data_IF_971282540201
#
_entry.id   IF_971282540201
#
_cell.length_a   1.000
_cell.length_b   1.000
_cell.length_c   1.000
_cell.angle_alpha   90.00
_cell.angle_beta   90.00
_cell.angle_gamma   90.00
#
_symmetry.space_group_name_H-M   'P 1'
#
loop_
_entity.id
_entity.type
_entity.pdbx_description
1 polymer ?
#
# COMPACT_ATOMS: atom_id res chain seq x y z
N UNK A 1 -3.51 -20.60 4.12
CA UNK A 1 -3.75 -19.96 2.84
C UNK A 1 -2.76 -21.07 1.60
N UNK A 2 -3.65 -21.14 0.43
CA UNK A 2 -2.77 -21.99 -0.49
C UNK A 2 -1.71 -21.39 -1.15
N UNK A 3 -0.61 -22.06 -1.98
CA UNK A 3 0.46 -21.55 -2.74
C UNK A 3 -0.02 -20.82 -3.67
N UNK A 4 -1.45 -21.11 -4.55
CA UNK A 4 -1.88 -20.25 -5.42
C UNK A 4 -2.90 -18.59 -5.15
N UNK A 5 -3.02 -18.82 -4.09
CA UNK A 5 -3.16 -17.14 -3.44
C UNK A 5 -2.49 -16.89 -2.78
N UNK A 6 -1.04 -16.79 -2.42
CA UNK A 6 0.21 -16.53 -2.30
C UNK A 6 0.68 -15.61 -3.47
N UNK A 7 0.76 -16.38 -4.92
CA UNK A 7 1.20 -16.31 -5.90
C UNK A 7 0.41 -15.50 -6.72
N UNK A 8 -0.94 -15.44 -6.09
CA UNK A 8 -2.11 -14.08 -6.90
C UNK A 8 -1.73 -12.92 -6.20
N UNK A 9 -1.96 -12.79 -4.70
CA UNK A 9 -1.53 -12.33 -3.50
C UNK A 9 -0.39 -10.84 -4.05
N UNK A 10 1.06 -11.87 -4.54
CA UNK A 10 2.38 -11.24 -4.69
C UNK A 10 2.13 -10.99 -6.54
N UNK A 11 1.30 -11.22 -7.16
CA UNK A 11 1.09 -10.77 -8.59
C UNK A 11 0.31 -9.43 -8.49
N UNK A 12 -0.74 -9.22 -7.24
CA UNK A 12 -1.04 -7.95 -7.48
C UNK A 12 -0.15 -6.85 -6.78
N UNK A 13 0.18 -7.09 -5.65
CA UNK A 13 1.53 -6.11 -5.47
C UNK A 13 2.59 -5.54 -6.21
N UNK A 14 2.85 -6.47 -7.05
CA UNK A 14 3.59 -6.59 -8.13
C UNK A 14 3.41 -5.90 -9.31
N UNK A 15 2.19 -5.76 -9.65
CA UNK A 15 1.02 -4.89 -10.68
C UNK A 15 1.00 -3.40 -10.19
N UNK A 16 0.52 -3.35 -9.19
CA UNK A 16 0.38 -1.97 -8.41
C UNK A 16 1.47 -1.29 -8.33
N UNK A 17 2.58 -1.49 -8.08
CA UNK A 17 4.47 -0.77 -7.99
C UNK A 17 4.58 -0.60 -9.66
N UNK A 18 4.38 -1.87 -10.53
CA UNK A 18 5.11 -1.84 -11.47
C UNK A 18 4.17 -0.49 -12.82
N UNK A 19 2.72 -0.37 -12.33
CA UNK A 19 1.87 0.52 -12.93
C UNK A 19 2.52 2.04 -12.51
N UNK A 20 2.77 1.57 -11.13
CA UNK A 20 2.96 3.38 -10.58
C UNK A 20 4.38 3.63 -11.35
N UNK A 21 4.84 2.82 -11.01
CA UNK A 21 6.54 3.11 -11.98
C UNK A 21 6.46 3.62 -13.21
N UNK A 22 5.69 2.80 -14.65
CA UNK A 22 5.64 3.11 -15.31
C UNK A 22 5.26 4.49 -15.63
N UNK A 23 4.28 4.90 -14.71
CA UNK A 23 3.57 6.31 -14.32
C UNK A 23 4.67 7.43 -13.96
N UNK A 24 5.54 6.91 -13.80
CA UNK A 24 6.60 8.27 -13.54
C UNK A 24 7.11 7.89 -12.29
N UNK A 25 6.51 7.27 -11.47
CA UNK A 25 6.65 6.79 -9.78
C UNK A 25 6.61 8.21 -8.75
N UNK A 26 5.73 8.88 -9.04
CA UNK A 26 5.28 10.34 -8.44
C UNK A 26 4.73 9.97 -7.32
N UNK A 27 5.29 10.09 -6.14
CA UNK A 27 4.21 9.75 -4.72
C UNK A 27 3.75 10.42 -3.98
N UNK A 28 2.72 10.49 -3.64
CA UNK A 28 2.01 11.01 -2.72
C UNK A 28 2.41 12.07 -1.61
N UNK A 29 1.82 13.19 -1.68
CA UNK A 29 1.89 14.01 -0.09
C UNK A 29 2.66 13.34 1.00
N UNK A 30 3.26 13.69 1.92
CA UNK A 30 4.40 13.15 2.84
C UNK A 30 3.07 12.93 3.72
N UNK A 31 2.38 13.86 4.41
CA UNK A 31 0.64 13.83 5.22
C UNK A 31 0.03 12.69 4.54
N UNK A 32 0.03 12.45 3.34
CA UNK A 32 -1.27 11.24 2.70
C UNK A 32 -0.30 9.53 3.27
N UNK A 33 0.96 10.00 2.82
CA UNK A 33 1.77 8.43 3.38
C UNK A 33 1.61 8.46 4.76
N UNK A 34 1.59 9.23 5.69
CA UNK A 34 1.81 9.43 7.52
C UNK A 34 0.28 8.99 7.68
N UNK A 35 -0.69 9.28 7.49
CA UNK A 35 -2.13 9.16 7.54
C UNK A 35 -2.08 7.31 7.26
N UNK A 36 -1.87 6.96 5.66
CA UNK A 36 -2.12 6.06 5.44
C UNK A 36 -1.35 4.62 6.19
N UNK A 37 -0.34 5.18 6.72
CA UNK A 37 0.92 4.94 7.84
C UNK A 37 0.25 4.11 9.19
N UNK A 38 -0.38 5.29 9.46
CA UNK A 38 -1.04 5.51 11.09
C UNK A 38 -2.45 4.41 10.54
N UNK A 39 -2.84 4.27 9.74
CA UNK A 39 -4.25 3.87 9.65
C UNK A 39 -3.90 2.30 9.74
N UNK A 40 -2.70 1.52 9.19
CA UNK A 40 -2.25 0.54 8.99
C UNK A 40 -1.46 0.02 10.44
N UNK A 41 -0.60 0.73 11.22
CA UNK A 41 -0.12 0.49 12.44
C UNK A 41 -1.29 1.22 13.60
N UNK A 42 -2.23 1.43 13.53
CA UNK A 42 -3.07 2.32 15.15
C UNK A 42 -4.46 2.10 14.38
N UNK A 43 -4.77 1.56 13.26
CA UNK A 43 -6.02 1.90 12.94
C UNK A 43 -7.52 0.56 13.55
N UNK A 44 -6.96 -0.08 14.05
CA UNK A 44 -7.86 -1.19 14.76
C UNK A 44 -8.01 -0.86 16.30
N UNK A 45 -8.61 -0.02 16.46
CA UNK A 45 -8.51 0.58 17.53
C UNK A 45 -7.25 0.55 18.65
N UNK A 46 -6.60 1.37 17.72
CA UNK A 46 -5.27 1.42 18.49
C UNK A 46 -4.12 0.50 18.37
N UNK A 47 -4.55 -0.57 17.67
CA UNK A 47 -4.03 -1.78 17.34
C UNK A 47 -3.05 -1.95 15.83
N UNK A 48 -2.87 -2.41 15.78
CA UNK A 48 -2.09 -2.72 14.00
C UNK A 48 -3.17 -3.53 13.19
N UNK A 49 -3.75 -2.73 11.92
CA UNK A 49 -4.68 -3.90 11.21
C UNK A 49 -4.40 -5.20 11.19
N UNK A 50 -5.01 -5.77 11.07
CA UNK A 50 -5.16 -7.39 10.74
C UNK A 50 -4.25 -7.95 9.64
N UNK A 51 -4.45 -7.04 8.63
CA UNK A 51 -3.26 -7.39 7.02
C UNK A 51 -2.02 -6.94 7.09
N UNK A 52 -2.28 -5.95 8.36
CA UNK A 52 -0.37 -5.99 8.17
C UNK A 52 0.33 -6.68 8.91
N UNK A 53 1.11 -7.90 8.09
CA UNK A 53 1.68 -9.07 8.85
C UNK A 53 3.22 -9.11 8.69
N UNK A 54 3.71 -9.15 9.47
CA UNK A 54 5.10 -9.81 9.33
C UNK A 54 5.18 -10.94 8.92
N UNK A 55 5.64 -11.29 7.17
CA UNK A 55 6.16 -12.86 6.93
C UNK A 55 7.45 -12.95 7.00
N UNK A 56 8.48 -13.82 7.27
CA UNK A 56 9.68 -14.47 7.97
C UNK A 56 10.30 -14.03 6.23
N UNK A 57 10.41 -14.86 5.50
CA UNK A 57 10.48 -15.15 4.36
C UNK A 57 10.36 -14.15 3.38
N UNK A 58 9.57 -13.26 3.27
CA UNK A 58 8.61 -12.40 2.62
C UNK A 58 9.74 -10.64 2.71
N UNK A 59 10.21 -10.92 4.66
CA UNK A 59 11.00 -9.79 4.58
C UNK A 59 12.43 -9.93 4.31
N UNK A 60 12.97 -10.76 3.64
CA UNK A 60 14.66 -11.14 3.31
C UNK A 60 14.81 -10.55 1.68
N UNK A 61 13.09 -10.80 1.46
CA UNK A 61 13.83 -10.75 -0.47
C UNK A 61 12.77 -9.46 -0.65
N UNK A 62 11.65 -9.41 -0.35
CA UNK A 62 10.57 -8.37 -0.73
C UNK A 62 10.68 -6.72 -0.09
N UNK A 63 11.23 -6.77 0.91
CA UNK A 63 11.59 -5.39 1.70
C UNK A 63 13.05 -4.97 1.35
N UNK A 64 13.94 -5.62 1.07
CA UNK A 64 15.31 -5.23 0.62
C UNK A 64 14.61 -5.10 -1.29
N UNK A 65 13.85 -5.05 -1.89
CA UNK A 65 13.37 -4.74 -3.05
C UNK A 65 13.07 -3.67 -2.98
N UNK A 66 11.72 -3.31 -1.93
CA UNK A 66 10.99 -2.20 -1.65
C UNK A 66 12.29 -1.45 -1.31
N UNK A 67 12.89 -1.41 -0.68
CA UNK A 67 13.61 -0.41 0.21
C UNK A 67 14.48 0.06 -1.03
N UNK A 68 15.06 -0.51 -1.55
CA UNK A 68 15.61 -0.33 -2.96
C UNK A 68 14.64 0.84 -4.14
N UNK A 69 13.48 0.49 -4.16
CA UNK A 69 13.22 1.01 -5.19
C UNK A 69 12.61 2.39 -4.61
N UNK A 70 12.30 2.27 -3.08
CA UNK A 70 11.97 3.72 -2.18
C UNK A 70 13.47 4.71 -2.76
N UNK A 71 13.92 3.85 -2.24
CA UNK A 71 15.72 4.61 -2.35
C UNK A 71 15.86 5.32 -4.02
N UNK A 72 15.72 4.59 -4.51
CA UNK A 72 15.98 5.23 -6.10
C UNK A 72 14.59 6.15 -6.37
N UNK A 73 13.49 6.08 -6.23
CA UNK A 73 12.08 7.48 -5.97
C UNK A 73 12.59 8.13 -5.19
N UNK A 74 13.24 8.27 -4.15
CA UNK A 74 13.71 9.38 -3.14
C UNK A 74 14.81 10.45 -3.88
N UNK A 75 15.76 9.60 -4.66
CA UNK A 75 16.33 10.02 -5.21
C UNK A 75 15.94 11.15 -6.41
N UNK A 76 15.00 10.11 -7.09
CA UNK A 76 14.68 11.13 -8.61
C UNK A 76 13.29 12.50 -8.17
N UNK A 77 12.59 11.98 -7.17
CA UNK A 77 12.25 12.83 -6.35
C UNK A 77 12.15 14.08 -5.62
N UNK A 78 13.61 14.01 -5.11
CA UNK A 78 14.42 15.24 -4.76
C UNK A 78 13.80 15.17 -3.10
N UNK A 79 13.20 13.61 -2.86
CA UNK A 79 11.89 13.98 -1.10
C UNK A 79 12.75 12.67 -0.27
N UNK A 80 13.04 12.74 0.65
CA UNK A 80 12.93 11.68 1.82
C UNK A 80 12.13 10.84 1.59
N UNK A 81 11.23 9.50 1.22
CA UNK A 81 10.55 8.76 1.21
C UNK A 81 10.60 7.89 2.90
N UNK A 82 9.78 8.61 4.13
CA UNK A 82 9.48 8.37 5.38
C UNK A 82 8.59 7.81 5.81
N UNK A 83 8.25 7.64 6.21
CA UNK A 83 6.41 7.56 6.43
C UNK A 83 6.24 7.19 8.02
N UNK A 84 5.65 7.92 8.45
CA UNK A 84 5.04 7.79 10.35
C UNK A 84 5.45 6.23 10.65
N UNK A 85 5.84 5.71 11.85
CA UNK A 85 6.22 4.25 11.92
C UNK A 85 5.96 3.23 10.99
N UNK A 86 7.41 3.78 9.94
CA UNK A 86 7.63 3.02 9.03
C UNK A 86 8.28 1.54 9.16
N UNK A 87 8.87 1.49 10.53
CA UNK A 87 9.37 0.29 11.06
C UNK A 87 8.29 -0.84 10.99
N UNK A 88 6.71 -0.36 11.31
CA UNK A 88 5.90 -1.12 12.39
C UNK A 88 5.12 -1.16 10.40
N UNK A 89 5.35 -1.10 9.36
CA UNK A 89 4.84 -1.83 8.10
C UNK A 89 5.42 -2.51 7.86
N UNK A 90 4.17 -3.38 7.71
CA UNK A 90 5.02 -5.46 7.03
C UNK A 90 4.04 -5.22 5.70
N UNK A 91 3.76 -6.52 5.65
CA UNK A 91 3.04 -6.67 4.19
C UNK A 91 1.52 -6.41 4.63
N UNK A 92 0.45 -6.11 3.51
CA UNK A 92 -0.96 -6.22 3.08
C UNK A 92 -0.85 -7.30 2.47
N UNK A 93 -2.02 -8.41 3.72
CA UNK A 93 -2.22 -9.38 3.06
C UNK A 93 -3.43 -9.45 1.81
N UNK A 94 -3.98 -8.78 2.09
CA UNK A 94 -4.87 -8.32 0.91
C UNK A 94 -4.49 -8.18 -0.38
N UNK A 95 -3.22 -7.73 -0.93
CA UNK A 95 -2.79 -7.61 -2.09
C UNK A 95 -1.37 -7.87 -2.11
N UNK A 96 -0.35 -8.46 -0.88
CA UNK A 96 0.48 -8.73 -1.17
C UNK A 96 2.06 -8.16 -1.40
N UNK A 97 1.68 -6.40 -1.37
CA UNK A 97 2.31 -5.17 -1.27
C UNK A 97 2.92 -4.79 -0.32
N UNK A 98 4.36 -4.60 0.14
CA UNK A 98 4.91 -4.30 1.31
C UNK A 98 4.59 -2.54 1.72
N UNK A 99 3.97 -2.28 2.62
CA UNK A 99 3.33 -1.06 3.01
C UNK A 99 4.33 -0.25 3.21
N UNK A 100 5.55 -0.47 3.36
CA UNK A 100 6.55 0.75 3.18
C UNK A 100 6.82 1.70 2.19
N UNK A 101 6.86 1.04 0.76
CA UNK A 101 6.53 1.48 -0.58
C UNK A 101 4.85 1.91 -0.63
N UNK A 102 4.17 1.02 -0.61
CA UNK A 102 2.34 0.95 -1.32
C UNK A 102 2.04 2.59 -0.39
N UNK A 103 2.49 2.89 0.80
CA UNK A 103 1.45 4.01 1.20
C UNK A 103 1.92 5.31 0.44
N UNK A 104 3.10 5.29 -0.69
CA UNK A 104 3.65 6.16 -1.06
C UNK A 104 2.47 6.01 -2.55
N UNK A 105 1.78 5.37 -2.78
CA UNK A 105 1.55 4.54 -4.12
C UNK A 105 0.21 6.13 -4.60
N UNK A 106 0.27 6.70 -5.30
CA UNK A 106 -1.55 6.98 -6.01
C UNK A 106 -2.51 6.36 -6.03
N UNK A 107 -3.23 6.28 -5.35
CA UNK A 107 -4.67 5.83 -5.06
C UNK A 107 -5.31 5.31 -6.19
N UNK A 108 -4.93 5.52 -7.60
CA UNK A 108 -5.45 5.44 -9.23
C UNK A 108 -5.00 4.32 -9.78
N UNK A 109 -3.36 3.91 -8.91
CA UNK A 109 -2.63 2.62 -9.43
C UNK A 109 -3.30 1.36 -8.36
N UNK A 110 -3.41 1.72 -7.18
CA UNK A 110 -4.16 0.48 -6.56
C UNK A 110 -5.22 0.04 -6.86
N UNK A 111 -6.25 0.80 -7.27
CA UNK A 111 -7.82 0.78 -7.51
C UNK A 111 -7.45 -0.06 -8.55
N UNK A 112 -6.83 0.08 -9.84
CA UNK A 112 -6.84 -0.82 -10.84
C UNK A 112 -6.45 -2.47 -10.63
N UNK A 113 -6.35 -2.64 -9.41
CA UNK A 113 -5.77 -3.95 -9.14
C UNK A 113 -6.46 -5.03 -8.25
N UNK A 114 -7.34 -3.76 -7.72
CA UNK A 114 -8.01 -4.30 -5.92
C UNK A 114 -9.10 -4.37 -6.81
N UNK A 115 -9.74 -5.97 -6.51
CA UNK A 115 -11.07 -5.96 -6.87
C UNK A 115 -12.05 -5.96 -6.37
N UNK A 116 -13.64 -6.28 -6.34
CA UNK A 116 -14.83 -5.76 -5.72
C UNK A 116 -14.73 -6.60 -4.32
N UNK A 117 -14.50 -8.19 -4.97
CA UNK A 117 -14.52 -8.76 -3.53
C UNK A 117 -13.35 -8.65 -2.78
N UNK A 118 -11.79 -8.42 -2.63
CA UNK A 118 -10.99 -7.84 -2.02
C UNK A 118 -11.12 -6.48 -1.08
N UNK A 119 -11.98 -5.86 -1.92
CA UNK A 119 -12.48 -4.36 -1.53
C UNK A 119 -13.35 -4.39 -0.23
N UNK A 120 -14.38 -5.39 -0.31
CA UNK A 120 -14.93 -5.80 0.39
C UNK A 120 -14.51 -6.12 1.72
N UNK A 121 -13.86 -7.42 1.99
CA UNK A 121 -13.01 -7.81 2.96
C UNK A 121 -11.85 -7.28 3.74
N UNK A 122 -12.17 -5.89 3.01
CA UNK A 122 -11.08 -4.90 3.48
C UNK A 122 -11.84 -3.88 4.73
N UNK A 123 -10.64 -3.89 5.89
CA UNK A 123 -11.48 -3.35 7.18
C UNK A 123 -12.45 -2.19 6.83
N UNK A 124 -13.53 -1.97 7.42
CA UNK A 124 -13.98 -0.42 7.44
C UNK A 124 -13.17 0.80 7.37
N UNK A 125 -12.06 0.64 8.24
CA UNK A 125 -11.34 1.97 8.80
C UNK A 125 -10.17 2.06 7.30
N UNK A 126 -10.04 0.72 6.62
CA UNK A 126 -8.42 0.36 6.00
C UNK A 126 -8.48 1.75 5.11
N UNK A 127 -7.58 2.63 5.00
CA UNK A 127 -7.52 3.70 4.03
C UNK A 127 -7.33 3.18 2.31
N UNK A 128 -6.75 2.28 1.90
CA UNK A 128 -7.61 2.06 0.77
C UNK A 128 -9.19 1.73 0.03
N UNK A 129 -9.87 1.16 1.01
CA UNK A 129 -11.50 1.47 1.04
C UNK A 129 -11.76 2.47 1.44
N UNK A 130 -11.22 3.32 1.86
CA UNK A 130 -11.95 4.98 2.31
C UNK A 130 -11.30 5.67 1.02
N UNK A 131 -10.68 5.38 0.35
CA UNK A 131 -9.86 6.56 -0.79
C UNK A 131 -10.39 5.74 -1.95
N UNK A 132 -10.62 4.65 -2.55
CA UNK A 132 -11.12 4.19 -3.30
C UNK A 132 -12.96 4.51 -3.32
N UNK A 133 -13.59 4.64 -2.10
CA UNK A 133 -14.59 4.84 -2.13
C UNK A 133 -14.63 6.37 -2.71
N UNK A 134 -14.15 7.41 -1.85
CA UNK A 134 -13.79 8.69 -2.26
C UNK A 134 -13.90 9.22 -4.05
N UNK A 135 -12.70 8.44 -4.15
CA UNK A 135 -12.28 8.64 -5.97
C UNK A 135 -13.77 8.30 -6.94
N UNK A 136 -14.63 7.15 -6.34
CA UNK A 136 -15.86 6.75 -7.00
C UNK A 136 -17.29 7.46 -6.59
N UNK A 137 -17.05 8.21 -6.10
CA UNK A 137 -17.91 8.94 -5.30
C UNK A 137 -18.16 10.06 -6.79
N UNK A 138 -19.54 10.54 -7.07
CA UNK A 138 -20.05 11.73 -8.09
C UNK A 138 -19.44 12.39 -7.56
N UNK A 139 -18.66 14.00 -8.28
CA UNK A 139 -18.13 15.37 -8.19
C UNK A 139 -19.59 15.76 -7.17
N UNK A 140 -19.55 16.56 -6.09
CA UNK A 140 -20.49 17.21 -5.09
C UNK A 140 -20.60 18.45 -6.30
N UNK A 141 -21.44 18.34 -6.77
CA UNK A 141 -22.35 19.79 -7.49
C UNK A 141 -22.17 20.83 -6.18
N UNK A 142 -21.36 21.88 -6.36
CA UNK A 142 -21.51 22.84 -5.22
C UNK A 142 -22.78 23.86 -5.13
#
# INVERSE_FOLDING_TARGET
>A
MSLLDKLSQTAKGGFIIADWLGAGGVPVIQRKADDRALCCVFGNEGKPCPNNKAAHWWKKTKGSIADAIKDMLSIKNELEMKAANEDDLHMCSSCGCCLKLKVWVPIEHVQKVIDEKTLCELPAYCWMKLEIAKDTEPPQAL
#
